data_IF_951215028240
#
_entry.id   IF_951215028240
#
_cell.length_a   1.000
_cell.length_b   1.000
_cell.length_c   1.000
_cell.angle_alpha   90.00
_cell.angle_beta   90.00
_cell.angle_gamma   90.00
#
_symmetry.space_group_name_H-M   'P 1'
#
loop_
_entity.id
_entity.type
_entity.pdbx_description
1 polymer ?
#
# COMPACT_ATOMS: atom_id res chain seq x y z
N UNK A 1 -12.25 3.85 -14.61
CA UNK A 1 -12.70 4.93 -14.57
C UNK A 1 -13.15 5.50 -16.26
N UNK A 2 -12.75 5.17 -17.02
CA UNK A 2 -12.70 5.12 -18.49
C UNK A 2 -12.29 3.66 -19.21
N UNK A 3 -12.80 3.65 -20.19
CA UNK A 3 -12.85 2.03 -21.17
C UNK A 3 -11.25 1.76 -21.55
N UNK A 4 -10.84 0.69 -21.71
CA UNK A 4 -9.62 0.65 -22.00
C UNK A 4 -9.25 0.99 -23.92
N UNK A 5 -8.54 1.92 -24.11
CA UNK A 5 -7.96 2.62 -25.45
C UNK A 5 -9.02 3.53 -26.19
N UNK A 6 -10.00 4.27 -24.86
CA UNK A 6 -10.94 5.02 -25.09
C UNK A 6 -11.31 6.14 -23.61
N UNK A 7 -10.37 7.09 -23.57
CA UNK A 7 -10.53 7.90 -22.97
C UNK A 7 -11.63 9.17 -23.00
N UNK A 8 -12.37 9.08 -23.64
CA UNK A 8 -13.33 10.37 -23.80
C UNK A 8 -14.38 10.40 -22.92
N UNK A 9 -14.44 9.50 -22.53
CA UNK A 9 -15.46 9.07 -21.44
C UNK A 9 -15.17 8.70 -20.40
N UNK A 10 -14.95 9.50 -18.59
CA UNK A 10 -14.83 8.77 -17.69
C UNK A 10 -16.36 9.02 -16.45
N UNK A 11 -15.89 7.54 -16.02
CA UNK A 11 -16.91 7.40 -14.47
C UNK A 11 -16.39 7.87 -13.48
N UNK A 12 -16.68 9.19 -13.15
CA UNK A 12 -16.31 9.42 -11.39
C UNK A 12 -17.47 9.49 -10.66
N UNK A 13 -17.02 8.67 -9.51
CA UNK A 13 -17.80 8.38 -8.22
C UNK A 13 -18.62 7.33 -8.33
N UNK A 14 -18.82 6.95 -9.19
CA UNK A 14 -19.62 5.56 -8.95
C UNK A 14 -18.60 4.00 -8.48
N UNK A 15 -18.03 4.67 -7.65
CA UNK A 15 -17.76 3.66 -5.76
C UNK A 15 -18.19 3.73 -5.22
N UNK A 16 -18.47 2.84 -4.49
CA UNK A 16 -18.53 2.52 -2.75
C UNK A 16 -18.08 2.04 -1.92
N UNK A 17 -17.23 2.81 -1.73
CA UNK A 17 -15.56 2.30 -0.58
C UNK A 17 -16.43 2.17 0.56
N UNK A 18 -16.13 0.80 1.21
CA UNK A 18 -16.17 0.22 2.29
C UNK A 18 -16.54 1.25 3.76
N UNK A 19 -14.98 2.06 3.55
CA UNK A 19 -15.47 2.69 5.13
C UNK A 19 -14.40 3.91 4.54
N UNK A 20 -14.62 5.42 4.32
CA UNK A 20 -13.98 6.53 3.97
C UNK A 20 -14.88 7.42 3.04
N UNK A 21 -14.41 8.27 2.44
CA UNK A 21 -15.48 9.35 1.51
C UNK A 21 -14.92 9.30 -0.04
N UNK A 22 -16.28 9.05 -0.73
CA UNK A 22 -16.54 8.95 -1.40
C UNK A 22 -15.85 10.18 -2.62
N UNK A 23 -16.29 11.97 -2.25
CA UNK A 23 -15.44 13.17 -2.72
C UNK A 23 -13.88 13.02 -3.01
N UNK A 24 -13.49 12.83 -1.75
CA UNK A 24 -11.72 12.78 -2.53
C UNK A 24 -11.43 11.32 -3.63
N UNK A 25 -12.19 10.47 -3.34
CA UNK A 25 -11.73 9.79 -4.58
C UNK A 25 -12.11 9.98 -5.42
N UNK A 26 -13.25 10.93 -5.72
CA UNK A 26 -13.60 11.34 -6.91
C UNK A 26 -12.91 12.02 -7.51
N UNK A 27 -12.55 13.03 -7.09
CA UNK A 27 -11.37 13.96 -7.19
C UNK A 27 -9.91 13.22 -7.48
N UNK A 28 -9.46 11.89 -7.17
CA UNK A 28 -8.69 11.52 -7.65
C UNK A 28 -8.82 10.65 -8.88
N UNK A 29 -10.24 10.17 -9.17
CA UNK A 29 -10.57 9.31 -10.16
C UNK A 29 -10.83 10.66 -11.55
N UNK A 30 -11.29 12.01 -11.22
CA UNK A 30 -11.32 13.15 -12.26
C UNK A 30 -9.96 13.45 -12.43
N UNK A 31 -9.10 13.79 -11.53
CA UNK A 31 -7.56 13.93 -11.86
C UNK A 31 -6.71 12.59 -12.98
N UNK A 32 -7.08 12.07 -12.48
CA UNK A 32 -6.32 10.73 -13.71
C UNK A 32 -6.93 10.84 -14.98
N UNK A 33 -8.29 10.52 -14.95
CA UNK A 33 -9.22 11.16 -16.02
C UNK A 33 -8.83 12.13 -16.84
N UNK A 34 -8.73 13.35 -16.28
CA UNK A 34 -8.18 14.51 -17.06
C UNK A 34 -6.66 14.52 -17.54
N UNK A 35 -5.94 14.28 -16.78
CA UNK A 35 -4.69 13.60 -17.29
C UNK A 35 -4.16 12.51 -18.07
N UNK A 36 -5.64 11.61 -18.02
CA UNK A 36 -5.15 10.71 -19.74
C UNK A 36 -5.59 11.34 -20.30
N UNK A 37 -6.81 11.81 -20.23
CA UNK A 37 -7.37 12.60 -21.56
C UNK A 37 -6.62 13.79 -22.43
N UNK A 38 -5.67 14.52 -21.40
CA UNK A 38 -4.67 15.17 -21.65
C UNK A 38 -3.32 15.03 -22.92
N UNK A 39 -3.48 13.86 -21.95
CA UNK A 39 -2.24 13.22 -22.83
C UNK A 39 -2.73 12.22 -24.21
N UNK A 40 -3.67 11.49 -24.09
CA UNK A 40 -4.36 11.52 -25.40
C UNK A 40 -4.41 12.67 -26.76
N UNK A 41 -4.65 13.59 -26.14
CA UNK A 41 -5.10 15.19 -26.97
C UNK A 41 -4.26 15.76 -27.16
N UNK A 42 -2.69 15.68 -26.39
CA UNK A 42 -1.87 16.71 -26.43
C UNK A 42 -0.69 16.03 -25.94
N UNK A 43 0.01 14.57 -26.75
CA UNK A 43 1.49 13.74 -26.43
C UNK A 43 2.17 14.48 -26.59
N UNK A 44 2.67 15.62 -26.95
CA UNK A 44 3.66 16.52 -27.02
C UNK A 44 3.93 17.11 -26.00
N UNK A 45 2.79 17.94 -25.26
CA UNK A 45 3.00 19.06 -24.25
C UNK A 45 2.41 17.95 -23.12
N UNK A 46 2.08 16.82 -22.68
CA UNK A 46 1.93 15.96 -21.22
C UNK A 46 2.22 14.87 -21.77
N UNK A 47 3.52 14.66 -21.70
CA UNK A 47 4.11 13.16 -21.87
C UNK A 47 4.02 12.62 -20.78
N UNK A 48 3.91 11.28 -21.41
CA UNK A 48 3.21 10.35 -20.27
C UNK A 48 4.61 9.71 -19.53
N UNK A 49 5.68 10.86 -19.13
CA UNK A 49 7.06 10.58 -18.31
C UNK A 49 6.48 10.80 -16.82
N UNK A 50 6.75 9.70 -16.26
CA UNK A 50 6.86 10.06 -14.50
C UNK A 50 7.26 10.60 -14.02
N UNK A 51 7.24 11.07 -12.76
CA UNK A 51 8.22 11.82 -11.63
C UNK A 51 9.20 10.89 -11.52
N UNK A 52 10.38 11.47 -11.44
CA UNK A 52 11.08 10.44 -10.81
C UNK A 52 11.13 10.17 -9.62
N UNK A 53 10.72 11.07 -8.54
CA UNK A 53 10.60 10.89 -7.18
C UNK A 53 9.18 10.17 -6.76
N UNK A 54 8.81 9.60 -7.73
CA UNK A 54 7.33 9.05 -7.57
C UNK A 54 7.43 7.78 -7.56
N UNK A 55 6.59 6.51 -7.24
CA UNK A 55 6.88 5.15 -7.01
C UNK A 55 6.50 4.57 -8.67
N UNK A 56 7.04 3.16 -9.30
CA UNK A 56 6.68 2.57 -10.09
C UNK A 56 4.98 2.02 -9.91
N UNK A 57 4.54 1.47 -10.59
CA UNK A 57 3.32 0.78 -10.93
C UNK A 57 3.32 -0.47 -10.41
N UNK A 58 2.45 -0.57 -9.44
CA UNK A 58 2.17 -2.04 -8.99
C UNK A 58 0.79 -2.07 -9.03
N UNK A 59 0.57 -3.38 -9.17
CA UNK A 59 -1.19 -3.66 -8.33
C UNK A 59 -1.32 -4.22 -7.37
N UNK A 60 -1.80 -2.95 -6.52
CA UNK A 60 -2.27 -3.37 -5.40
C UNK A 60 -4.54 -4.04 -5.20
N UNK A 61 -4.23 -4.74 -4.61
CA UNK A 61 -5.86 -5.22 -4.69
C UNK A 61 -6.75 -4.32 -4.48
N UNK A 62 -7.17 -3.44 -5.06
CA UNK A 62 -8.11 -2.42 -5.67
C UNK A 62 -9.03 -2.82 -6.15
N UNK A 63 -8.97 -4.55 -7.10
CA UNK A 63 -10.31 -4.73 -8.00
C UNK A 63 -11.39 -4.59 -7.10
N UNK A 64 -12.21 -3.92 -8.08
CA UNK A 64 -14.21 -4.25 -8.09
C UNK A 64 -14.21 -5.44 -7.81
N UNK A 65 -14.88 -5.77 -6.73
CA UNK A 65 -15.23 -7.23 -6.86
C UNK A 65 -16.81 -7.39 -6.89
N UNK A 66 -17.09 -8.00 -7.98
CA UNK A 66 -17.87 -8.08 -9.01
C UNK A 66 -19.14 -8.50 -7.43
N UNK A 67 -20.69 -7.59 -8.07
CA UNK A 67 -21.37 -7.89 -6.90
C UNK A 67 -21.78 -9.11 -7.93
N UNK A 68 -21.82 -10.48 -6.89
CA UNK A 68 -23.08 -11.72 -6.73
C UNK A 68 -24.29 -11.10 -6.29
N UNK A 69 -25.24 -12.08 -6.21
CA UNK A 69 -26.44 -11.49 -5.55
C UNK A 69 -26.64 -10.44 -4.71
N UNK A 70 -27.69 -9.72 -5.22
CA UNK A 70 -28.11 -8.55 -4.67
C UNK A 70 -28.26 -8.52 -2.68
N UNK A 71 -27.63 -9.20 -2.20
CA UNK A 71 -27.66 -9.38 -1.13
C UNK A 71 -26.84 -8.04 -0.16
N UNK A 72 -27.17 -7.25 0.87
CA UNK A 72 -26.92 -5.63 1.42
C UNK A 72 -26.07 -6.35 2.25
N UNK A 73 -26.08 -7.42 2.53
CA UNK A 73 -25.01 -8.21 3.69
C UNK A 73 -23.67 -8.98 3.42
N UNK A 74 -23.72 -9.44 2.34
CA UNK A 74 -23.06 -10.43 1.26
C UNK A 74 -22.09 -9.00 0.86
N UNK A 75 -22.60 -7.88 0.13
CA UNK A 75 -21.59 -7.21 -0.55
C UNK A 75 -21.09 -6.20 0.45
N UNK A 76 -21.08 -6.03 1.54
CA UNK A 76 -20.69 -5.16 2.15
C UNK A 76 -18.89 -5.17 1.52
N UNK A 77 -18.61 -4.08 1.10
CA UNK A 77 -17.21 -3.64 0.64
C UNK A 77 -16.86 -4.25 -0.62
N UNK A 78 -17.21 -3.58 -1.64
CA UNK A 78 -16.92 -3.04 -3.53
C UNK A 78 -15.57 -2.67 -3.34
N UNK A 79 -14.98 -1.82 -2.82
CA UNK A 79 -13.97 -1.16 -3.06
C UNK A 79 -13.15 -1.35 -1.66
N UNK A 80 -12.07 -1.26 -1.71
CA UNK A 80 -11.41 -0.73 -0.41
C UNK A 80 -11.04 0.73 -0.51
N UNK A 81 -10.80 1.75 0.29
CA UNK A 81 -11.21 2.56 -0.07
C UNK A 81 -9.79 3.71 0.05
N UNK A 82 -8.36 2.81 0.78
CA UNK A 82 -7.17 3.10 0.92
C UNK A 82 -6.16 2.54 0.00
N UNK A 83 -6.65 1.20 -0.51
CA UNK A 83 -5.91 0.83 -1.60
C UNK A 83 -6.15 1.42 -2.88
N UNK A 84 -7.84 1.55 -2.92
CA UNK A 84 -8.14 2.28 -4.35
C UNK A 84 -7.41 3.56 -4.13
N UNK A 85 -7.54 4.61 -3.54
CA UNK A 85 -6.68 5.61 -3.57
C UNK A 85 -5.36 5.75 -4.17
N UNK A 86 -4.67 4.44 -3.15
CA UNK A 86 -3.60 4.98 -3.49
C UNK A 86 -3.05 4.06 -4.59
N UNK A 87 -3.70 3.16 -5.60
CA UNK A 87 -3.38 2.25 -6.98
C UNK A 87 -3.80 4.07 -7.97
N UNK A 88 -5.22 4.68 -7.55
CA UNK A 88 -5.10 5.83 -8.24
C UNK A 88 -3.71 6.98 -8.47
N UNK A 89 -3.25 7.05 -7.21
CA UNK A 89 -1.85 7.85 -7.22
C UNK A 89 -1.06 6.69 -7.60
N UNK A 90 -0.65 6.14 -8.23
CA UNK A 90 0.01 5.21 -8.05
C UNK A 90 -0.18 5.29 -10.14
N UNK A 91 -0.98 5.20 -10.61
CA UNK A 91 -1.30 5.24 -12.60
C UNK A 91 -1.45 6.66 -12.38
N UNK A 92 -1.62 7.25 -11.94
CA UNK A 92 -1.17 9.01 -12.16
C UNK A 92 0.83 8.91 -11.80
N UNK A 93 1.36 8.73 -11.09
CA UNK A 93 2.04 8.93 -10.95
C UNK A 93 2.67 9.70 -10.06
N UNK A 94 1.90 10.25 -8.84
CA UNK A 94 1.40 11.15 -7.37
C UNK A 94 2.23 10.52 -6.53
N UNK A 95 2.00 9.03 -6.21
CA UNK A 95 2.67 8.46 -5.39
C UNK A 95 3.96 8.66 -4.71
N UNK A 96 4.28 9.42 -3.64
CA UNK A 96 5.92 9.64 -3.40
C UNK A 96 6.84 8.61 -2.95
N UNK A 97 8.12 8.29 -3.22
CA UNK A 97 8.73 7.65 -2.25
C UNK A 97 8.62 8.32 -0.87
N UNK A 98 8.80 6.92 0.31
CA UNK A 98 8.88 6.87 1.53
C UNK A 98 10.02 7.97 2.02
N UNK A 99 11.41 7.88 1.13
CA UNK A 99 12.65 8.63 1.46
C UNK A 99 12.68 10.01 0.96
N UNK A 100 11.94 10.47 0.15
CA UNK A 100 11.39 11.98 -0.46
C UNK A 100 10.66 12.45 0.39
N UNK A 101 9.41 11.76 1.19
CA UNK A 101 8.96 12.22 1.95
C UNK A 101 9.67 12.60 3.31
N UNK A 102 10.20 11.72 3.84
CA UNK A 102 11.28 11.84 5.14
C UNK A 102 12.13 12.76 4.82
N UNK A 103 12.74 13.45 3.71
CA UNK A 103 13.59 14.32 3.57
C UNK A 103 12.70 15.86 3.59
N UNK A 104 11.67 15.65 3.89
CA UNK A 104 10.78 17.10 3.72
C UNK A 104 10.41 17.18 5.85
N UNK A 105 10.95 16.58 6.18
CA UNK A 105 10.60 16.68 7.57
C UNK A 105 9.45 15.63 8.56
N UNK A 106 10.12 15.59 9.47
CA UNK A 106 9.34 14.44 10.46
C UNK A 106 7.97 14.23 10.67
N UNK A 107 7.31 15.85 10.91
CA UNK A 107 5.97 16.09 10.91
C UNK A 107 5.12 15.64 9.83
N UNK A 108 6.00 15.83 8.52
CA UNK A 108 5.18 15.04 7.04
C UNK A 108 5.08 13.59 6.91
N UNK A 109 6.23 13.32 7.46
CA UNK A 109 6.86 11.62 7.48
C UNK A 109 5.61 11.11 8.42
N UNK A 110 5.37 11.36 9.51
CA UNK A 110 5.01 10.57 10.53
C UNK A 110 3.06 10.80 9.72
N UNK A 111 2.34 12.53 9.47
CA UNK A 111 1.67 12.23 9.01
C UNK A 111 1.33 11.38 7.64
N UNK A 112 2.15 11.25 6.67
CA UNK A 112 2.54 10.44 5.46
C UNK A 112 2.34 9.18 6.02
N UNK A 113 3.26 8.45 6.42
CA UNK A 113 3.30 6.80 7.37
C UNK A 113 1.90 6.58 8.21
N UNK A 114 1.53 7.41 9.03
CA UNK A 114 0.51 7.58 9.97
C UNK A 114 -0.97 7.63 10.15
N UNK A 115 -0.67 8.51 8.72
CA UNK A 115 -2.41 8.96 8.43
C UNK A 115 -2.75 7.57 7.49
N UNK A 116 -4.06 8.56 7.38
CA UNK A 116 -5.20 7.79 6.05
C UNK A 116 -4.48 8.46 4.65
N UNK A 117 -4.96 7.91 3.42
CA UNK A 117 -4.44 7.98 2.13
C UNK A 117 -5.14 9.39 2.02
N UNK A 118 -5.03 10.51 2.33
CA UNK A 118 -5.28 12.29 2.29
C UNK A 118 -4.96 12.56 0.48
N UNK A 119 -5.65 13.25 -0.12
CA UNK A 119 -5.80 13.66 -1.67
C UNK A 119 -4.39 14.56 -1.40
N UNK A 120 -3.88 15.29 -0.22
CA UNK A 120 -2.66 16.46 -0.01
C UNK A 120 -1.71 15.56 0.02
N UNK A 121 -1.32 14.06 0.49
CA UNK A 121 -0.49 13.31 0.03
C UNK A 121 0.29 12.78 -1.38
N UNK A 122 -0.81 12.69 -2.23
CA UNK A 122 -0.79 12.95 -3.24
C UNK A 122 -0.66 13.99 -3.97
N UNK A 123 0.25 15.23 -3.65
CA UNK A 123 0.20 15.96 -4.64
C UNK A 123 1.86 16.72 -4.06
N UNK A 124 2.53 16.21 -3.27
CA UNK A 124 4.01 16.12 -3.13
C UNK A 124 4.68 15.66 -4.36
N UNK A 125 4.21 14.97 -5.34
CA UNK A 125 5.26 14.38 -6.42
C UNK A 125 3.86 14.18 -7.45
N UNK A 126 4.28 14.27 -9.05
CA UNK A 126 3.61 14.20 -9.90
C UNK A 126 3.12 15.32 -10.93
N UNK A 127 1.62 14.96 -11.72
CA UNK A 127 1.07 16.16 -12.50
C UNK A 127 0.88 17.06 -11.94
N UNK A 128 -0.02 16.93 -10.85
CA UNK A 128 -0.39 17.43 -10.01
C UNK A 128 -0.02 17.97 -8.83
N UNK A 129 1.17 18.32 -9.12
CA UNK A 129 2.20 18.83 -7.72
C UNK A 129 1.54 19.95 -7.01
N UNK A 130 1.73 20.47 -5.68
CA UNK A 130 1.52 21.51 -4.92
C UNK A 130 2.09 21.53 -3.62
N UNK A 131 3.64 21.35 -3.71
CA UNK A 131 4.45 21.29 -2.69
C UNK A 131 4.28 22.03 -1.56
N UNK A 132 4.37 23.64 -1.76
CA UNK A 132 4.31 24.36 -0.60
C UNK A 132 3.09 24.00 0.00
N UNK A 133 1.84 24.30 -0.40
CA UNK A 133 0.35 23.89 0.25
C UNK A 133 0.25 22.86 0.85
N UNK A 134 0.70 21.22 0.25
CA UNK A 134 0.71 20.37 0.44
C UNK A 134 1.41 20.01 1.90
N UNK A 135 2.73 20.35 2.10
CA UNK A 135 3.61 20.41 2.76
C UNK A 135 3.06 21.38 4.28
N UNK A 136 2.74 22.64 4.32
CA UNK A 136 1.83 23.26 4.78
C UNK A 136 0.72 22.40 5.52
N UNK A 137 0.08 21.76 4.78
CA UNK A 137 -1.49 21.37 5.15
C UNK A 137 -0.75 20.21 6.14
N UNK A 138 -0.11 19.36 5.81
CA UNK A 138 0.04 18.42 6.16
C UNK A 138 1.11 18.17 7.18
N UNK A 139 2.38 19.27 7.43
CA UNK A 139 2.66 19.41 8.99
C UNK A 139 1.61 20.34 9.91
N UNK A 140 0.65 20.93 9.73
CA UNK A 140 -0.30 21.62 10.24
C UNK A 140 -1.36 20.69 10.20
N UNK A 141 -2.40 20.83 9.66
CA UNK A 141 -4.07 20.73 10.11
C UNK A 141 -4.00 19.45 10.27
N UNK A 142 -3.19 18.16 8.89
CA UNK A 142 -3.23 16.83 8.81
C UNK A 142 -2.55 16.27 10.03
N UNK A 143 -1.10 16.94 10.42
CA UNK A 143 -0.53 16.25 11.83
C UNK A 143 -1.06 16.47 12.88
N UNK A 144 -1.55 17.29 12.78
CA UNK A 144 -2.61 17.62 14.37
C UNK A 144 -3.53 16.53 14.92
N UNK A 145 -4.60 15.77 13.56
CA UNK A 145 -5.88 15.36 13.24
C UNK A 145 -4.93 13.65 13.38
N UNK A 146 -3.74 13.09 12.73
CA UNK A 146 -3.27 12.20 12.76
C UNK A 146 -2.70 11.83 13.90
N UNK A 147 -1.88 13.19 14.85
CA UNK A 147 -1.71 12.76 16.15
C UNK A 147 -2.29 12.31 17.16
N UNK A 148 -3.59 12.60 16.88
CA UNK A 148 -4.80 12.48 17.92
C UNK A 148 -5.11 11.16 17.94
N UNK A 149 -5.33 10.95 16.57
CA UNK A 149 -6.16 9.31 15.76
C UNK A 149 -5.43 8.73 16.20
N UNK A 150 -4.08 8.63 17.30
CA UNK A 150 -3.18 7.47 18.24
C UNK A 150 -2.62 6.72 16.88
N UNK A 151 -2.28 7.46 15.57
CA UNK A 151 -1.77 6.00 14.00
C UNK A 151 -0.65 5.46 14.73
N UNK A 152 0.16 5.80 15.80
CA UNK A 152 1.47 5.21 16.42
C UNK A 152 0.96 4.22 17.68
N UNK A 153 -0.11 4.62 18.34
CA UNK A 153 -0.60 3.55 19.38
C UNK A 153 -1.00 2.26 18.65
N UNK A 154 -1.86 2.29 17.77
CA UNK A 154 -2.25 1.31 16.70
C UNK A 154 -1.44 0.56 16.32
N UNK A 155 -0.33 1.38 15.28
CA UNK A 155 1.07 0.22 14.70
C UNK A 155 1.60 -0.31 15.99
N UNK A 156 1.80 0.33 17.09
CA UNK A 156 2.93 -0.47 18.10
C UNK A 156 1.78 -1.41 18.66
N UNK A 157 0.80 -1.21 19.35
CA UNK A 157 -0.12 -2.48 19.82
C UNK A 157 -0.68 -3.29 18.93
N UNK A 158 -1.15 -3.16 17.84
CA UNK A 158 -1.29 -4.48 16.98
C UNK A 158 -0.34 -4.76 15.84
N UNK A 159 0.65 -4.50 15.88
CA UNK A 159 1.55 -4.67 14.58
C UNK A 159 2.80 -5.22 15.36
N UNK A 160 3.42 -4.17 16.08
CA UNK A 160 4.90 -4.36 16.68
C UNK A 160 4.87 -5.27 17.84
N UNK A 161 4.07 -5.10 18.60
CA UNK A 161 3.92 -5.78 19.99
C UNK A 161 3.86 -7.36 19.33
N UNK A 162 2.45 -7.84 18.70
CA UNK A 162 2.66 -8.99 17.95
C UNK A 162 3.81 -9.65 17.38
N UNK A 163 4.41 -8.27 16.42
CA UNK A 163 5.70 -9.33 15.70
C UNK A 163 6.60 -9.75 16.73
N UNK A 164 6.64 -8.70 17.84
CA UNK A 164 8.18 -9.01 18.63
C UNK A 164 8.09 -10.27 19.77
N UNK A 165 6.35 -10.41 19.96
CA UNK A 165 6.10 -11.44 20.38
C UNK A 165 6.26 -12.93 19.87
N UNK A 166 5.23 -13.20 19.15
CA UNK A 166 5.65 -14.17 17.58
C UNK A 166 6.54 -14.55 16.81
N UNK A 167 7.17 -13.68 16.89
CA UNK A 167 8.49 -13.02 15.85
C UNK A 167 9.51 -13.70 16.40
N UNK A 168 9.97 -13.41 17.73
CA UNK A 168 10.90 -13.86 18.70
C UNK A 168 10.60 -15.55 19.56
N UNK A 169 9.39 -15.79 19.44
CA UNK A 169 9.02 -16.84 19.87
C UNK A 169 9.34 -18.42 18.84
N UNK A 170 9.04 -17.80 17.41
CA UNK A 170 9.00 -18.61 16.21
C UNK A 170 10.73 -18.58 15.98
N UNK A 171 11.35 -17.39 15.96
CA UNK A 171 12.86 -17.53 15.92
C UNK A 171 13.43 -18.64 17.35
N UNK A 172 12.83 -18.54 18.48
CA UNK A 172 13.56 -19.46 18.88
C UNK A 172 13.19 -21.17 19.20
N UNK A 173 12.01 -21.05 18.49
CA UNK A 173 11.98 -22.32 18.01
C UNK A 173 12.47 -22.79 16.46
N UNK A 174 12.71 -22.29 15.79
CA UNK A 174 13.86 -22.61 14.71
C UNK A 174 15.20 -22.58 14.95
N UNK A 175 15.45 -21.74 15.90
CA UNK A 175 17.29 -22.14 16.77
C UNK A 175 16.83 -23.43 17.33
N UNK A 176 16.05 -23.82 18.11
CA UNK A 176 15.73 -25.30 19.19
C UNK A 176 15.93 -25.93 17.96
N UNK A 177 14.85 -26.13 16.86
CA UNK A 177 15.10 -27.14 15.94
C UNK A 177 16.48 -27.25 14.94
N UNK A 178 17.29 -26.07 14.88
CA UNK A 178 18.40 -26.14 14.00
C UNK A 178 19.31 -26.58 14.80
N UNK A 179 19.41 -26.54 16.16
CA UNK A 179 20.48 -27.13 17.07
C UNK A 179 20.02 -28.95 17.05
N UNK A 180 19.01 -28.90 17.22
CA UNK A 180 18.56 -30.20 18.11
C UNK A 180 18.99 -31.01 16.12
N UNK A 181 18.39 -30.99 15.10
CA UNK A 181 18.92 -31.48 13.88
C UNK A 181 20.41 -31.36 13.89
N UNK A 182 21.54 -30.67 14.42
CA UNK A 182 23.09 -30.56 14.46
C UNK A 182 23.27 -31.83 15.29
N UNK A 183 22.42 -31.20 16.72
CA UNK A 183 22.74 -32.77 17.30
C UNK A 183 22.38 -34.44 16.51
N UNK A 184 21.55 -34.25 16.15
CA UNK A 184 21.05 -35.68 15.47
C UNK A 184 21.85 -35.64 14.04
N UNK A 185 22.45 -34.89 13.37
CA UNK A 185 23.64 -35.23 12.63
C UNK A 185 24.76 -35.73 12.88
N UNK A 186 25.15 -35.26 13.85
CA UNK A 186 26.66 -35.44 14.61
C UNK A 186 26.56 -36.75 15.56
N UNK A 187 25.38 -37.13 16.10
CA UNK A 187 25.31 -38.19 16.64
C UNK A 187 24.54 -39.58 15.74
N UNK A 188 23.42 -39.05 14.79
CA UNK A 188 22.55 -40.12 14.16
C UNK A 188 23.21 -40.74 13.27
N UNK A 189 24.38 -40.22 13.22
CA UNK A 189 25.61 -41.07 11.59
C UNK A 189 25.86 -42.48 12.04
N UNK A 190 25.79 -42.64 13.18
CA UNK A 190 26.43 -43.89 14.26
C UNK A 190 25.74 -45.22 13.78
N UNK A 191 24.34 -45.18 13.43
CA UNK A 191 23.43 -46.39 13.62
C UNK A 191 23.00 -47.28 12.22
N UNK A 192 23.67 -46.98 11.75
CA UNK A 192 23.50 -47.76 9.76
C UNK A 192 24.71 -47.93 9.10
N UNK A 193 25.84 -48.45 10.00
CA UNK A 193 26.81 -49.56 9.63
C UNK A 193 27.05 -50.84 10.49
N UNK A 194 25.90 -51.66 10.35
CA UNK A 194 25.80 -53.01 10.57
C UNK A 194 24.19 -53.57 10.46
N UNK A 195 24.18 -54.00 9.57
CA UNK A 195 23.34 -55.42 9.52
C UNK A 195 23.84 -55.51 7.90
N UNK A 196 24.71 -56.07 7.55
CA UNK A 196 25.46 -57.40 6.83
C UNK A 196 24.26 -58.41 6.76
N UNK A 197 23.59 -58.69 5.40
CA UNK A 197 22.64 -59.59 5.46
C UNK A 197 23.65 -60.54 5.23
N UNK A 198 23.99 -61.93 6.21
CA UNK A 198 24.30 -62.98 6.07
C UNK A 198 23.10 -63.87 4.72
N UNK A 199 23.33 -64.20 3.66
CA UNK A 199 22.90 -65.06 2.66
C UNK A 199 23.19 -66.50 2.55
N UNK A 200 22.38 -67.20 2.86
CA UNK A 200 22.96 -68.54 3.07
C UNK A 200 21.57 -69.04 2.19
#
# INVERSE_FOLDING_TARGET
>A
IYKEGDVTIGYIGFVRPAIGAIPPLAELQAQLWVLRLLQDRYPKEVPSTRDPEALETYELDYQLHARGNYSFWDTKRGVDHESYAYQLALDMGSAPCAWTVMKKGFKIFYTWAMGSNFNTKFRLVGPWKRNEAAENIMCNELFNVVKRSGGFVYLATYTLAPFLIFGTMSMALYAWFAIYNLFASCFGRRSEAGTSKTRK
#
